data_IF_383589244467
#
_entry.id   IF_383589244467
#
_cell.length_a   1.000
_cell.length_b   1.000
_cell.length_c   1.000
_cell.angle_alpha   90.00
_cell.angle_beta   90.00
_cell.angle_gamma   90.00
#
_symmetry.space_group_name_H-M   'P 1'
#
loop_
_entity.id
_entity.type
_entity.pdbx_description
1 polymer ?
#
# COMPACT_ATOMS: atom_id res chain seq x y z
N UNK A 1 -0.79 -40.98 -31.88
CA UNK A 1 -0.35 -39.79 -31.43
C UNK A 1 -0.96 -37.78 -32.36
N UNK A 2 -2.23 -38.30 -31.90
CA UNK A 2 -2.90 -36.70 -32.56
C UNK A 2 -3.18 -35.68 -31.84
N UNK A 3 -1.89 -34.77 -31.74
CA UNK A 3 -1.46 -33.68 -30.83
C UNK A 3 -0.59 -32.71 -32.03
N UNK A 4 -1.50 -32.41 -33.34
CA UNK A 4 -0.95 -31.49 -34.65
C UNK A 4 -2.20 -31.08 -35.09
N UNK A 5 -2.98 -30.67 -34.56
CA UNK A 5 -4.18 -29.87 -34.92
C UNK A 5 -4.05 -28.93 -33.50
N UNK A 6 -4.55 -27.75 -34.52
CA UNK A 6 -4.82 -26.62 -33.22
C UNK A 6 -6.31 -26.18 -34.50
N UNK A 7 -7.73 -26.63 -33.67
CA UNK A 7 -8.61 -26.13 -34.32
C UNK A 7 -8.75 -24.87 -33.71
N UNK A 8 -9.89 -24.28 -34.55
CA UNK A 8 -10.01 -23.07 -34.29
C UNK A 8 -11.19 -22.64 -33.36
N UNK A 9 -11.20 -21.55 -32.43
CA UNK A 9 -11.95 -21.48 -31.37
C UNK A 9 -13.84 -21.89 -31.73
N UNK A 10 -13.74 -21.95 -30.53
CA UNK A 10 -15.59 -22.35 -30.58
C UNK A 10 -16.59 -20.89 -30.64
N UNK A 11 -17.69 -21.79 -30.93
CA UNK A 11 -18.55 -19.94 -31.45
C UNK A 11 -18.74 -19.09 -30.15
N UNK A 12 -18.85 -19.48 -29.07
CA UNK A 12 -18.92 -18.68 -27.77
C UNK A 12 -18.46 -17.68 -27.80
N UNK A 13 -16.88 -18.08 -28.21
CA UNK A 13 -15.64 -16.92 -28.02
C UNK A 13 -15.37 -16.18 -29.25
N UNK A 14 -15.68 -16.66 -31.05
CA UNK A 14 -15.34 -16.81 -31.82
C UNK A 14 -16.63 -15.26 -32.12
N UNK A 15 -18.02 -15.46 -31.17
CA UNK A 15 -19.00 -14.15 -31.89
C UNK A 15 -18.75 -12.98 -31.20
N UNK A 16 -18.20 -12.89 -29.66
CA UNK A 16 -17.60 -11.50 -29.44
C UNK A 16 -16.60 -10.88 -30.12
N UNK A 17 -15.39 -11.76 -30.98
CA UNK A 17 -14.05 -11.28 -31.66
C UNK A 17 -14.63 -10.71 -32.24
N UNK A 18 -15.58 -11.32 -33.74
CA UNK A 18 -15.84 -11.15 -35.04
C UNK A 18 -17.07 -9.82 -34.58
N UNK A 19 -17.91 -9.75 -33.96
CA UNK A 19 -18.80 -8.33 -33.22
C UNK A 19 -17.65 -7.22 -32.60
N UNK A 20 -16.37 -7.61 -32.34
CA UNK A 20 -15.40 -6.59 -31.53
C UNK A 20 -14.91 -5.68 -33.01
N UNK A 21 -14.54 -6.80 -33.74
CA UNK A 21 -13.69 -6.65 -34.94
C UNK A 21 -14.43 -5.74 -36.02
N UNK A 22 -15.95 -5.86 -35.82
CA UNK A 22 -16.60 -5.28 -36.88
C UNK A 22 -17.23 -3.61 -36.24
N UNK A 23 -17.27 -3.38 -35.16
CA UNK A 23 -17.16 -2.16 -33.90
C UNK A 23 -16.22 -1.42 -34.59
N UNK A 24 -14.81 -1.82 -34.27
CA UNK A 24 -13.67 -0.90 -34.32
C UNK A 24 -13.10 -0.79 -36.30
N UNK A 25 -13.63 -1.30 -37.39
CA UNK A 25 -14.08 -1.16 -38.53
C UNK A 25 -15.22 0.16 -38.91
N UNK A 26 -15.61 0.07 -37.86
CA UNK A 26 -17.17 1.05 -38.05
C UNK A 26 -16.47 2.19 -37.59
N UNK A 27 -16.01 2.03 -36.58
CA UNK A 27 -15.69 3.63 -35.36
C UNK A 27 -15.17 4.39 -36.38
N UNK A 28 -14.36 4.67 -36.98
CA UNK A 28 -13.81 5.75 -37.81
C UNK A 28 -14.98 6.41 -39.02
N UNK A 29 -15.70 5.51 -39.40
CA UNK A 29 -17.03 5.79 -40.49
C UNK A 29 -17.85 6.23 -39.64
N UNK A 30 -18.34 6.18 -38.40
CA UNK A 30 -19.34 6.49 -37.30
C UNK A 30 -19.05 7.30 -37.23
N UNK A 31 -17.70 8.15 -36.42
CA UNK A 31 -16.84 9.77 -36.04
C UNK A 31 -17.00 10.59 -37.36
N UNK A 32 -16.77 10.09 -38.13
CA UNK A 32 -16.90 11.21 -39.57
C UNK A 32 -18.16 11.32 -39.92
N UNK A 33 -19.61 10.54 -40.00
CA UNK A 33 -20.50 10.94 -39.94
C UNK A 33 -21.42 11.93 -38.69
N UNK A 34 -20.69 11.20 -37.93
CA UNK A 34 -21.07 12.08 -36.82
C UNK A 34 -20.96 13.80 -36.37
N UNK A 35 -19.87 13.95 -37.90
CA UNK A 35 -18.96 15.30 -37.12
C UNK A 35 -17.91 15.08 -36.20
N UNK A 36 -17.77 14.22 -35.47
CA UNK A 36 -16.77 14.43 -34.58
C UNK A 36 -15.23 14.68 -34.45
N UNK A 37 -14.88 15.16 -35.98
CA UNK A 37 -13.58 14.90 -36.60
C UNK A 37 -13.46 16.69 -37.20
N UNK A 38 -12.38 17.19 -37.19
CA UNK A 38 -12.06 18.32 -37.79
C UNK A 38 -12.13 18.49 -39.38
N UNK A 39 -12.24 18.48 -40.00
CA UNK A 39 -12.64 19.03 -41.47
C UNK A 39 -10.75 18.93 -41.78
N UNK A 40 -10.64 17.85 -42.57
CA UNK A 40 -9.34 17.69 -43.44
C UNK A 40 -8.55 18.96 -44.12
N UNK A 41 -9.36 20.01 -44.19
CA UNK A 41 -8.18 21.64 -44.01
C UNK A 41 -7.81 21.81 -43.19
N UNK A 42 -7.97 21.26 -41.71
CA UNK A 42 -7.29 22.02 -40.58
C UNK A 42 -6.31 21.08 -39.72
N UNK A 43 -5.88 19.42 -40.39
CA UNK A 43 -5.31 18.73 -40.84
C UNK A 43 -3.79 18.83 -40.79
N UNK A 44 -2.90 18.69 -40.30
CA UNK A 44 -1.41 18.84 -40.65
C UNK A 44 -1.05 17.77 -41.23
N UNK A 45 -1.05 17.78 -43.10
CA UNK A 45 -0.82 16.44 -43.66
C UNK A 45 0.60 16.14 -43.37
N UNK A 46 1.28 16.80 -43.36
CA UNK A 46 2.77 16.50 -42.99
C UNK A 46 2.75 15.68 -41.66
N UNK A 47 2.27 15.77 -40.76
CA UNK A 47 2.23 14.93 -39.40
C UNK A 47 1.82 13.89 -39.56
N UNK A 48 0.45 13.59 -40.22
CA UNK A 48 -0.27 12.17 -40.60
C UNK A 48 0.46 11.82 -41.23
N UNK A 49 1.00 11.95 -42.57
CA UNK A 49 2.19 11.25 -43.29
C UNK A 49 2.92 10.48 -42.46
N UNK A 50 4.01 11.50 -41.61
CA UNK A 50 5.11 10.71 -40.65
C UNK A 50 4.53 9.93 -39.50
N UNK A 51 3.26 9.62 -39.07
CA UNK A 51 2.74 9.18 -38.18
C UNK A 51 1.80 7.43 -38.19
N UNK A 52 1.73 7.73 -40.01
CA UNK A 52 1.48 6.22 -40.66
C UNK A 52 2.97 5.50 -41.44
N UNK A 53 3.81 6.46 -42.07
CA UNK A 53 5.36 5.93 -42.02
C UNK A 53 6.07 5.36 -40.69
N UNK A 54 6.11 6.30 -39.76
CA UNK A 54 6.68 5.60 -38.07
C UNK A 54 5.93 4.14 -38.23
N UNK A 55 4.43 4.27 -38.34
CA UNK A 55 3.98 2.95 -37.75
C UNK A 55 4.15 1.89 -38.55
N UNK A 56 4.18 1.62 -39.62
CA UNK A 56 4.46 1.24 -41.02
C UNK A 56 6.50 0.51 -40.45
N UNK A 57 7.11 1.47 -40.34
CA UNK A 57 8.31 0.97 -40.03
C UNK A 57 8.37 0.37 -39.04
N UNK A 58 7.54 0.48 -37.49
CA UNK A 58 7.68 0.29 -36.91
C UNK A 58 7.51 -1.83 -36.75
N UNK A 59 6.04 -1.67 -37.68
CA UNK A 59 5.41 -2.94 -37.90
C UNK A 59 6.15 -3.68 -38.64
N UNK A 60 6.93 -3.08 -39.69
CA UNK A 60 8.15 -3.68 -40.68
C UNK A 60 8.58 -4.09 -40.17
N UNK A 61 9.65 -3.66 -38.81
CA UNK A 61 10.86 -4.22 -38.47
C UNK A 61 10.39 -5.18 -37.36
N UNK A 62 9.24 -5.07 -36.63
CA UNK A 62 8.76 -5.95 -35.79
C UNK A 62 8.37 -7.26 -36.35
N UNK A 63 7.88 -6.86 -37.86
CA UNK A 63 7.87 -8.43 -38.39
C UNK A 63 8.92 -9.03 -39.04
N UNK A 64 9.89 -8.04 -39.29
CA UNK A 64 11.22 -9.05 -39.50
C UNK A 64 12.27 -9.35 -38.68
N UNK A 65 11.84 -9.48 -36.92
CA UNK A 65 12.35 -9.72 -36.44
C UNK A 65 12.60 -11.30 -35.88
N UNK A 66 13.37 -12.42 -36.12
CA UNK A 66 12.79 -13.82 -35.81
C UNK A 66 12.49 -13.76 -34.49
N UNK A 67 11.58 -14.53 -33.74
CA UNK A 67 11.37 -14.74 -32.17
C UNK A 67 11.68 -16.22 -32.09
N UNK A 68 12.64 -17.03 -32.04
CA UNK A 68 13.03 -18.14 -31.50
C UNK A 68 12.45 -19.20 -31.32
N UNK A 69 11.23 -19.75 -31.82
CA UNK A 69 10.09 -20.64 -30.94
C UNK A 69 10.41 -21.97 -29.93
N UNK A 70 12.43 -22.29 -29.70
CA UNK A 70 12.55 -23.38 -28.75
C UNK A 70 13.30 -22.98 -27.60
N UNK A 71 13.62 -21.89 -27.44
CA UNK A 71 14.20 -21.31 -26.10
C UNK A 71 14.40 -19.78 -26.29
N UNK A 72 13.64 -19.07 -25.24
CA UNK A 72 13.81 -17.90 -24.69
C UNK A 72 15.71 -17.60 -24.11
N UNK A 73 15.98 -17.51 -25.52
CA UNK A 73 17.30 -16.18 -25.56
C UNK A 73 16.60 -14.77 -26.38
N UNK A 74 16.64 -13.76 -25.30
CA UNK A 74 16.36 -12.33 -25.64
C UNK A 74 17.45 -12.63 -26.78
N UNK A 75 17.40 -11.66 -28.12
CA UNK A 75 17.77 -11.24 -29.02
C UNK A 75 19.35 -10.54 -27.71
N UNK A 76 20.54 -11.08 -27.88
CA UNK A 76 21.39 -10.36 -26.85
C UNK A 76 21.33 -8.85 -27.47
N UNK A 77 21.14 -7.63 -27.16
CA UNK A 77 21.15 -6.51 -27.57
C UNK A 77 22.53 -6.06 -26.92
N UNK A 78 23.54 -5.21 -27.37
CA UNK A 78 24.55 -4.93 -27.30
C UNK A 78 24.55 -3.89 -25.56
N UNK A 79 22.86 -3.66 -25.37
CA UNK A 79 22.70 -2.93 -24.25
C UNK A 79 22.18 -3.71 -23.59
N UNK A 80 22.58 -4.70 -22.74
CA UNK A 80 21.87 -5.43 -21.97
C UNK A 80 21.37 -5.17 -20.50
N UNK A 81 21.64 -3.89 -20.09
CA UNK A 81 21.21 -3.13 -18.91
C UNK A 81 20.19 -2.78 -19.31
N UNK A 82 19.89 -2.06 -20.67
CA UNK A 82 18.30 -1.68 -21.08
C UNK A 82 17.16 -2.71 -21.33
N UNK A 83 17.66 -4.23 -22.09
CA UNK A 83 16.86 -4.96 -21.77
C UNK A 83 16.34 -5.40 -20.70
N UNK A 84 17.46 -5.92 -20.08
CA UNK A 84 16.89 -5.90 -18.66
C UNK A 84 16.02 -5.18 -17.35
N UNK A 85 16.12 -3.76 -17.93
CA UNK A 85 15.51 -3.16 -17.23
C UNK A 85 14.16 -2.77 -18.38
N UNK A 86 13.94 -2.88 -19.30
CA UNK A 86 12.64 -3.11 -19.98
C UNK A 86 11.83 -4.85 -19.69
N UNK A 87 12.77 -5.66 -19.90
CA UNK A 87 12.42 -7.10 -19.13
C UNK A 87 11.87 -7.15 -17.57
N UNK A 88 12.37 -6.73 -16.62
CA UNK A 88 11.85 -6.77 -15.60
C UNK A 88 10.67 -5.34 -14.98
N UNK A 89 9.81 -5.07 -16.22
CA UNK A 89 8.96 -3.59 -16.17
C UNK A 89 9.62 -2.12 -14.97
N UNK A 90 11.07 -2.31 -15.29
CA UNK A 90 11.74 -1.01 -14.97
C UNK A 90 11.93 -1.22 -13.05
N UNK A 91 11.69 -2.71 -13.11
CA UNK A 91 12.26 -2.55 -11.66
C UNK A 91 10.72 -2.15 -10.69
N UNK A 92 10.10 -1.86 -10.81
CA UNK A 92 9.23 -1.16 -10.00
C UNK A 92 8.28 -1.72 -8.83
N UNK A 93 7.82 -2.94 -9.19
CA UNK A 93 7.86 -4.02 -7.74
C UNK A 93 8.60 -3.63 -6.99
N UNK A 94 9.91 -3.88 -6.98
CA UNK A 94 10.80 -3.95 -6.10
C UNK A 94 11.15 -2.35 -5.21
N UNK A 95 11.24 -1.64 -6.32
CA UNK A 95 11.15 -0.38 -6.14
C UNK A 95 10.07 -0.18 -5.01
N UNK A 96 8.72 -0.47 -4.90
CA UNK A 96 7.70 -0.48 -4.78
C UNK A 96 7.85 -0.79 -3.33
N UNK A 97 8.24 -2.10 -2.98
CA UNK A 97 8.53 -3.54 -2.00
C UNK A 97 9.72 -2.34 -0.33
N UNK A 98 10.63 -1.66 -1.70
CA UNK A 98 11.47 -1.67 -0.62
C UNK A 98 11.07 -0.04 0.09
N UNK A 99 10.62 1.10 -1.19
CA UNK A 99 9.85 2.28 -0.59
C UNK A 99 8.66 2.49 0.49
N UNK A 100 7.59 1.91 0.15
CA UNK A 100 6.39 2.29 0.83
C UNK A 100 5.96 0.89 1.74
N UNK A 101 6.43 -0.10 0.98
CA UNK A 101 6.20 -1.42 2.00
C UNK A 101 6.70 -1.40 3.13
N UNK A 102 8.34 -1.07 3.28
CA UNK A 102 9.25 -1.79 4.21
C UNK A 102 9.28 -0.18 5.02
N UNK A 103 8.83 1.08 4.64
CA UNK A 103 8.10 2.66 5.20
C UNK A 103 7.31 2.47 6.29
N UNK A 104 6.23 1.47 5.70
CA UNK A 104 5.22 1.31 6.20
C UNK A 104 5.66 0.29 7.31
N UNK A 105 6.06 -0.86 7.30
CA UNK A 105 6.36 -1.53 8.06
C UNK A 105 7.28 -1.10 9.23
N UNK A 106 8.29 -0.25 8.96
CA UNK A 106 9.01 0.22 9.96
C UNK A 106 7.94 1.18 10.89
N UNK A 107 7.06 2.28 10.40
CA UNK A 107 6.02 2.67 11.38
C UNK A 107 5.38 2.03 11.85
N UNK A 108 4.81 0.95 11.41
CA UNK A 108 3.87 0.06 12.09
C UNK A 108 4.77 -0.97 13.33
N UNK A 109 5.85 -1.25 13.42
CA UNK A 109 7.36 -1.61 13.98
C UNK A 109 7.37 -0.93 15.17
N UNK A 110 7.62 0.65 14.80
CA UNK A 110 7.80 2.02 15.95
C UNK A 110 6.43 2.34 16.36
N UNK A 111 5.05 2.06 16.21
CA UNK A 111 4.16 2.03 17.11
C UNK A 111 3.92 1.13 17.80
N UNK A 112 4.15 -0.41 17.27
CA UNK A 112 3.89 -1.38 18.02
C UNK A 112 5.09 -1.47 19.59
N UNK A 113 6.04 -0.73 18.88
CA UNK A 113 7.59 -0.27 19.91
C UNK A 113 6.92 0.54 21.41
N UNK A 114 6.28 1.81 20.91
CA UNK A 114 5.58 2.72 21.73
C UNK A 114 4.45 2.01 22.57
N UNK A 115 3.24 1.33 21.62
CA UNK A 115 2.78 0.91 22.69
C UNK A 115 3.07 0.05 23.98
N UNK A 116 3.57 -0.96 23.54
CA UNK A 116 4.18 -2.04 24.27
C UNK A 116 5.28 -1.45 25.11
N UNK A 117 6.18 -0.61 25.29
CA UNK A 117 6.64 0.29 26.28
C UNK A 117 6.78 1.34 26.73
N UNK A 118 5.93 2.11 26.58
CA UNK A 118 5.61 3.56 26.92
C UNK A 118 4.10 3.29 27.48
N UNK A 119 2.96 3.27 26.86
CA UNK A 119 1.73 2.51 27.02
C UNK A 119 1.48 1.72 28.03
N UNK A 120 1.85 -0.03 27.83
CA UNK A 120 1.76 -0.98 28.87
C UNK A 120 2.67 -0.51 30.26
N UNK A 121 3.65 0.24 29.79
CA UNK A 121 5.05 0.60 30.67
C UNK A 121 4.05 1.07 32.03
N UNK A 122 3.49 2.31 31.75
CA UNK A 122 2.76 3.44 32.06
C UNK A 122 1.74 2.76 33.21
N UNK A 123 0.68 1.58 32.06
CA UNK A 123 -0.53 1.15 33.07
C UNK A 123 0.18 -0.04 34.29
N UNK A 124 1.08 -0.83 33.85
CA UNK A 124 1.72 -1.69 35.04
C UNK A 124 1.90 -1.06 35.97
N UNK A 125 3.17 0.08 35.82
CA UNK A 125 3.82 1.02 36.79
C UNK A 125 2.29 1.88 37.69
N UNK A 126 1.15 2.07 37.12
CA UNK A 126 0.11 2.37 37.93
C UNK A 126 -0.43 1.18 39.00
N UNK A 127 -0.44 -0.42 38.24
CA UNK A 127 -0.74 -1.06 38.77
C UNK A 127 0.08 -1.87 40.00
N UNK A 128 1.44 -1.30 40.02
CA UNK A 128 2.32 -1.64 40.74
C UNK A 128 2.50 -0.45 42.15
N UNK A 129 2.17 0.43 41.48
CA UNK A 129 1.88 1.85 42.48
C UNK A 129 0.81 1.40 43.69
N UNK A 130 -0.33 1.42 42.74
CA UNK A 130 -1.77 1.26 43.61
C UNK A 130 -1.51 -0.29 44.22
N UNK A 131 -0.96 -1.28 44.06
CA UNK A 131 -0.55 -2.72 45.28
C UNK A 131 0.42 -2.54 46.26
N UNK A 132 1.40 -1.46 45.71
CA UNK A 132 2.63 -0.89 46.74
C UNK A 132 1.49 -0.08 48.12
N UNK A 133 0.77 0.60 47.59
CA UNK A 133 -0.02 1.89 48.36
C UNK A 133 -0.82 0.55 49.17
N UNK A 134 -1.43 0.22 48.86
CA UNK A 134 -2.61 -1.23 49.83
C UNK A 134 -1.49 -2.19 50.69
N UNK A 135 -0.58 -2.33 50.16
CA UNK A 135 0.42 -3.55 51.04
C UNK A 135 0.87 -2.02 52.38
N UNK A 136 1.02 -1.05 51.84
CA UNK A 136 1.77 -0.06 52.63
C UNK A 136 0.58 0.18 53.70
N UNK A 137 -0.30 0.51 53.10
CA UNK A 137 -1.29 0.96 54.44
C UNK A 137 -2.06 -0.31 55.18
N UNK A 138 -1.69 -1.29 54.99
CA UNK A 138 -2.19 -2.21 55.25
C UNK A 138 -1.02 -2.47 56.94
N UNK A 139 -0.29 -2.19 56.48
CA UNK A 139 1.03 -1.84 58.01
C UNK A 139 0.73 -0.81 58.67
N UNK A 140 -0.20 -0.34 58.51
CA UNK A 140 -0.69 1.22 59.32
C UNK A 140 -1.87 0.35 60.76
N UNK A 141 -1.98 -0.27 60.30
CA UNK A 141 -2.85 -1.69 61.25
C UNK A 141 -2.08 -2.63 62.20
N UNK A 142 -1.76 -2.31 63.08
CA UNK A 142 -0.72 -2.85 63.97
C UNK A 142 -1.41 -3.97 64.84
N UNK A 143 -2.38 -3.82 65.13
CA UNK A 143 -3.00 -4.68 66.12
C UNK A 143 -3.21 -4.06 67.43
N UNK A 144 -2.23 -3.27 67.85
CA UNK A 144 -2.33 -2.70 69.60
C UNK A 144 -3.69 -1.59 69.55
N UNK A 145 -4.10 -1.73 70.70
CA UNK A 145 -5.31 -0.55 71.25
C UNK A 145 -4.62 0.39 71.61
N UNK A 146 -2.98 0.46 71.57
CA UNK A 146 -2.59 1.85 71.80
C UNK A 146 -2.66 3.16 70.70
N UNK A 147 -1.80 1.82 69.96
CA UNK A 147 -1.65 2.67 68.67
C UNK A 147 -3.42 3.44 67.60
N UNK A 148 -4.37 2.62 67.60
CA UNK A 148 -5.66 2.93 67.63
C UNK A 148 -5.57 4.45 68.35
N UNK A 149 -5.36 4.40 69.85
CA UNK A 149 -5.71 5.60 70.59
C UNK A 149 -4.89 6.71 70.24
N UNK A 150 -3.75 6.12 69.96
CA UNK A 150 -3.09 7.34 69.36
C UNK A 150 -3.47 8.46 68.07
N UNK A 151 -3.80 8.00 66.91
CA UNK A 151 -4.32 8.15 65.62
C UNK A 151 -5.25 8.54 65.78
N UNK A 152 -6.41 8.53 66.64
CA UNK A 152 -7.15 9.13 66.80
C UNK A 152 -6.93 10.60 67.62
N UNK A 153 -6.45 10.64 68.56
CA UNK A 153 -5.76 11.87 69.24
C UNK A 153 -5.70 12.56 68.43
N UNK A 154 -4.68 12.67 67.34
CA UNK A 154 -3.37 13.03 66.57
C UNK A 154 -4.84 13.67 65.24
N UNK A 155 -5.48 13.25 64.58
CA UNK A 155 -6.44 12.84 63.92
C UNK A 155 -7.58 14.42 64.18
N UNK A 156 -8.17 13.93 65.81
CA UNK A 156 -8.63 15.44 66.34
C UNK A 156 -7.93 16.54 66.23
N UNK A 157 -6.48 16.37 66.74
CA UNK A 157 -5.61 17.53 66.93
C UNK A 157 -5.65 18.13 65.79
N UNK A 158 -5.10 17.26 64.44
CA UNK A 158 -4.81 18.09 63.26
C UNK A 158 -6.27 19.04 63.04
N UNK A 159 -7.18 18.09 63.21
CA UNK A 159 -8.32 18.74 62.38
C UNK A 159 -8.88 20.41 63.11
N UNK A 160 -9.23 20.03 64.60
CA UNK A 160 -8.73 20.84 65.30
C UNK A 160 -7.97 22.12 64.63
N UNK A 161 -6.84 22.02 64.75
CA UNK A 161 -5.75 23.35 64.19
C UNK A 161 -6.24 23.57 62.78
N UNK A 162 -6.42 22.97 61.82
CA UNK A 162 -6.97 23.19 60.28
C UNK A 162 -7.91 24.18 60.15
N UNK A 163 -9.15 23.88 61.18
CA UNK A 163 -10.34 24.45 61.17
C UNK A 163 -10.28 26.27 62.13
N UNK A 164 -8.93 25.96 63.03
CA UNK A 164 -8.61 27.10 63.96
C UNK A 164 -8.00 27.99 62.61
N UNK A 165 -6.63 27.32 61.71
CA UNK A 165 -6.20 28.18 61.22
C UNK A 165 -7.15 28.90 60.06
N UNK A 166 -8.33 27.98 59.44
CA UNK A 166 -9.24 28.54 58.61
C UNK A 166 -9.51 29.57 59.05
N UNK A 167 -10.22 29.09 60.61
CA UNK A 167 -11.39 30.30 60.78
C UNK A 167 -9.99 31.90 61.39
N UNK A 168 -9.03 32.10 60.84
CA UNK A 168 -8.37 32.82 61.14
C UNK A 168 -7.82 33.39 60.24
#
# INVERSE_FOLDING_TARGET
>A
PKTRRAPEVGWAMAVPMVSLTIVTLLTPLMMQRLSVLPDWAYLNQTAALLLVLSGMVGCGLGATIYLHKAWSRSVQLPWRVVQDLLSYDFYIERLYEISVVNGVVLMARFSNWCDRYIVDGMVNFMGIASIFSGESLKYSITGQSQSYMLTILVSVSVLGGVLMWFAW
#
